data_IF_562355553408
#
_entry.id   IF_562355553408
#
_cell.length_a   1.000
_cell.length_b   1.000
_cell.length_c   1.000
_cell.angle_alpha   90.00
_cell.angle_beta   90.00
_cell.angle_gamma   90.00
#
_symmetry.space_group_name_H-M   'P 1'
#
loop_
_entity.id
_entity.type
_entity.pdbx_description
1 polymer ?
#
# COMPACT_ATOMS: atom_id res chain seq x y z
N UNK A 1 -2.24 52.00 25.79
CA UNK A 1 -2.64 52.91 24.61
C UNK A 1 -3.25 51.90 22.98
N UNK A 2 -4.00 51.42 22.76
CA UNK A 2 -5.15 51.79 22.71
C UNK A 2 -5.19 52.19 21.14
N UNK A 3 -5.91 51.73 19.61
CA UNK A 3 -7.68 51.90 20.13
C UNK A 3 -7.88 51.07 18.65
N UNK A 4 -8.93 50.29 18.19
CA UNK A 4 -9.72 50.14 17.79
C UNK A 4 -9.72 51.06 16.13
N UNK A 5 -10.98 49.76 15.37
CA UNK A 5 -11.62 50.53 14.28
C UNK A 5 -12.05 49.12 13.57
N UNK A 6 -13.35 49.48 14.10
CA UNK A 6 -15.08 48.32 13.61
C UNK A 6 -15.30 48.73 12.24
N UNK A 7 -15.50 47.92 11.15
CA UNK A 7 -16.85 48.46 10.48
C UNK A 7 -17.13 47.76 9.12
N UNK A 8 -18.06 46.93 9.00
CA UNK A 8 -19.56 47.19 8.59
C UNK A 8 -19.70 46.81 6.99
N UNK A 9 -20.57 45.71 6.87
CA UNK A 9 -21.65 45.49 6.24
C UNK A 9 -21.56 46.32 4.80
N UNK A 10 -21.75 45.77 3.79
CA UNK A 10 -22.86 45.96 2.84
C UNK A 10 -23.75 44.74 2.27
N UNK A 11 -25.03 44.67 2.36
CA UNK A 11 -26.32 43.82 1.56
C UNK A 11 -26.52 44.61 0.40
N UNK A 12 -26.53 44.29 -0.81
CA UNK A 12 -27.76 44.61 -1.58
C UNK A 12 -28.79 43.28 -1.96
N UNK A 13 -29.57 43.49 -1.98
CA UNK A 13 -30.94 42.41 -2.63
C UNK A 13 -31.30 43.42 -4.09
N UNK A 14 -31.47 42.30 -4.95
CA UNK A 14 -32.16 43.21 -6.16
C UNK A 14 -32.69 42.03 -7.01
N UNK A 15 -33.74 41.31 -6.75
CA UNK A 15 -34.97 41.16 -7.25
C UNK A 15 -34.76 40.52 -8.46
N UNK A 16 -35.56 39.59 -9.19
CA UNK A 16 -36.29 38.66 -10.09
C UNK A 16 -36.91 39.24 -11.20
N UNK A 17 -36.64 38.37 -12.47
CA UNK A 17 -37.63 38.38 -13.50
C UNK A 17 -38.12 37.19 -14.04
N UNK A 18 -39.36 36.64 -13.93
CA UNK A 18 -39.94 35.36 -14.34
C UNK A 18 -40.39 36.08 -15.65
N UNK A 19 -40.34 34.91 -16.52
CA UNK A 19 -40.59 34.99 -18.30
C UNK A 19 -40.79 33.67 -18.89
N UNK A 20 -41.79 33.12 -18.97
CA UNK A 20 -42.76 32.05 -19.62
C UNK A 20 -43.24 31.33 -20.98
N UNK A 21 -42.84 30.23 -21.00
CA UNK A 21 -43.93 30.06 -22.05
C UNK A 21 -43.29 29.88 -23.59
N UNK A 22 -42.96 28.49 -24.14
CA UNK A 22 -44.10 27.85 -24.91
C UNK A 22 -43.50 26.55 -25.51
N UNK A 23 -43.86 25.45 -25.27
CA UNK A 23 -44.29 24.18 -25.90
C UNK A 23 -44.42 24.57 -27.58
N UNK A 24 -43.90 23.56 -28.27
CA UNK A 24 -44.53 22.84 -29.77
C UNK A 24 -43.54 21.68 -29.80
N UNK A 25 -44.55 20.88 -29.76
CA UNK A 25 -44.80 19.83 -30.78
C UNK A 25 -43.75 18.16 -31.12
N UNK A 26 -44.47 17.48 -30.71
CA UNK A 26 -44.45 15.93 -30.59
C UNK A 26 -44.18 15.44 -32.92
N UNK A 27 -43.04 15.24 -33.16
CA UNK A 27 -43.25 14.29 -34.64
C UNK A 27 -42.70 12.66 -34.39
N UNK A 28 -44.02 12.19 -34.01
CA UNK A 28 -43.47 10.57 -34.16
C UNK A 28 -42.91 10.40 -35.55
N UNK A 29 -42.14 9.37 -36.01
CA UNK A 29 -40.96 8.94 -36.85
C UNK A 29 -40.99 7.28 -36.55
N UNK A 30 -42.05 6.21 -36.75
CA UNK A 30 -41.87 5.11 -36.72
C UNK A 30 -40.98 4.90 -38.19
N UNK A 31 -39.77 4.15 -38.09
CA UNK A 31 -39.40 3.32 -39.40
C UNK A 31 -38.94 1.95 -39.08
N UNK A 32 -39.78 1.16 -39.50
CA UNK A 32 -39.53 -0.40 -39.46
C UNK A 32 -38.22 -1.19 -39.96
N UNK A 33 -37.98 -2.30 -38.94
CA UNK A 33 -37.05 -3.08 -39.45
C UNK A 33 -37.19 -3.93 -40.93
N UNK A 34 -35.90 -3.97 -41.51
CA UNK A 34 -35.59 -4.95 -42.81
C UNK A 34 -34.54 -4.63 -43.09
N UNK A 35 -33.72 -5.31 -43.78
CA UNK A 35 -33.06 -6.16 -44.89
C UNK A 35 -30.96 -5.01 -44.55
N UNK A 36 -29.87 -5.35 -44.97
CA UNK A 36 -29.43 -5.98 -45.56
C UNK A 36 -28.14 -6.89 -45.13
N UNK A 37 -28.16 -7.99 -44.92
CA UNK A 37 -26.52 -9.24 -45.16
C UNK A 37 -26.05 -8.88 -46.47
N UNK A 38 -25.05 -8.36 -46.55
CA UNK A 38 -23.49 -9.13 -47.09
C UNK A 38 -22.38 -8.50 -47.29
N UNK A 39 -21.56 -9.71 -47.22
CA UNK A 39 -20.22 -9.40 -47.66
C UNK A 39 -18.79 -8.43 -46.63
N UNK A 40 -17.88 -9.74 -46.05
CA UNK A 40 -16.25 -8.71 -46.12
C UNK A 40 -15.61 -9.33 -45.12
N UNK A 41 -14.90 -10.64 -45.58
CA UNK A 41 -14.47 -11.36 -44.55
C UNK A 41 -12.88 -10.88 -44.61
N UNK A 42 -12.74 -10.03 -43.45
CA UNK A 42 -11.21 -10.02 -43.19
C UNK A 42 -10.32 -10.49 -41.58
N UNK A 43 -10.35 -11.56 -41.86
CA UNK A 43 -9.35 -12.35 -40.76
C UNK A 43 -8.50 -10.98 -39.65
N UNK A 44 -8.53 -10.75 -38.72
CA UNK A 44 -7.71 -10.12 -38.02
C UNK A 44 -7.96 -11.35 -36.73
N UNK A 45 -6.78 -12.12 -36.73
CA UNK A 45 -7.16 -12.82 -35.50
C UNK A 45 -6.03 -11.98 -33.91
N UNK A 46 -7.14 -10.70 -33.24
CA UNK A 46 -6.88 -10.71 -32.06
C UNK A 46 -7.56 -11.46 -31.11
N UNK A 47 -7.10 -12.07 -30.00
CA UNK A 47 -7.29 -12.91 -29.18
C UNK A 47 -7.90 -11.74 -28.26
N UNK A 48 -9.34 -11.80 -28.60
CA UNK A 48 -10.58 -11.28 -27.82
C UNK A 48 -10.89 -11.67 -26.74
N UNK A 49 -10.68 -11.28 -25.40
CA UNK A 49 -11.16 -11.58 -24.33
C UNK A 49 -12.56 -11.72 -24.36
N UNK A 50 -13.39 -12.43 -23.88
CA UNK A 50 -14.87 -12.38 -23.81
C UNK A 50 -15.05 -11.31 -23.12
N UNK A 51 -15.13 -9.88 -23.04
CA UNK A 51 -15.90 -8.72 -22.52
C UNK A 51 -17.18 -9.12 -22.59
N UNK A 52 -17.36 -9.04 -20.78
CA UNK A 52 -18.84 -9.86 -20.68
C UNK A 52 -19.84 -8.24 -20.93
N UNK A 53 -20.42 -7.92 -22.21
CA UNK A 53 -20.89 -6.61 -22.67
C UNK A 53 -22.37 -7.36 -21.68
N UNK A 54 -21.99 -7.16 -20.35
CA UNK A 54 -24.29 -6.72 -19.98
C UNK A 54 -23.81 -5.60 -20.32
N UNK A 55 -25.43 -5.34 -20.92
CA UNK A 55 -25.53 -3.60 -21.06
C UNK A 55 -25.41 -3.09 -19.74
N UNK A 56 -24.71 -2.10 -19.69
CA UNK A 56 -24.55 -1.03 -18.53
C UNK A 56 -25.88 -0.13 -19.08
N UNK A 57 -26.64 -0.18 -17.79
CA UNK A 57 -27.74 0.76 -17.61
C UNK A 57 -27.19 2.09 -17.18
N UNK A 58 -27.43 3.01 -18.31
CA UNK A 58 -26.76 3.97 -18.48
C UNK A 58 -26.36 4.74 -16.65
N UNK A 59 -25.86 4.35 -16.23
CA UNK A 59 -25.13 4.08 -14.52
C UNK A 59 -24.16 5.29 -14.07
N UNK A 60 -24.36 5.33 -13.06
CA UNK A 60 -23.25 6.04 -12.14
C UNK A 60 -22.71 5.24 -11.55
N UNK A 61 -21.16 5.39 -11.80
CA UNK A 61 -20.52 4.61 -10.72
C UNK A 61 -19.43 5.53 -9.51
N UNK A 62 -19.42 5.58 -9.01
CA UNK A 62 -18.51 5.81 -7.52
C UNK A 62 -16.72 5.35 -7.04
N UNK A 63 -16.52 5.74 -6.91
CA UNK A 63 -15.00 5.04 -6.52
C UNK A 63 -14.23 5.68 -5.94
N UNK A 64 -13.56 5.11 -4.64
CA UNK A 64 -13.14 6.01 -3.37
C UNK A 64 -11.52 5.31 -3.31
N UNK A 65 -10.68 5.88 -3.82
CA UNK A 65 -8.98 5.46 -4.25
C UNK A 65 -8.39 6.37 -3.49
N UNK A 66 -7.27 5.64 -2.89
CA UNK A 66 -6.25 5.92 -1.79
C UNK A 66 -5.50 7.77 -2.55
N UNK A 67 -5.73 8.45 -1.64
CA UNK A 67 -4.60 9.62 -2.25
C UNK A 67 -3.03 9.39 -2.35
N UNK A 68 -2.62 9.34 -2.88
CA UNK A 68 -1.17 9.02 -2.83
C UNK A 68 -0.30 9.79 -2.51
N UNK A 69 0.81 9.23 -1.97
CA UNK A 69 1.93 9.72 -1.36
C UNK A 69 3.10 10.27 -2.43
N UNK A 70 3.00 10.10 -3.41
CA UNK A 70 4.06 10.62 -3.94
C UNK A 70 3.34 11.37 -5.56
N UNK A 71 3.68 12.71 -5.54
CA UNK A 71 3.23 14.03 -6.02
C UNK A 71 2.71 13.33 -7.54
N UNK A 72 1.70 14.03 -7.71
CA UNK A 72 1.63 13.09 -9.25
C UNK A 72 1.03 12.19 -9.66
N UNK A 73 1.02 10.98 -8.51
CA UNK A 73 0.44 9.73 -8.73
C UNK A 73 -0.48 9.33 -8.76
N UNK A 74 -1.55 10.51 -8.54
CA UNK A 74 -3.21 10.74 -8.78
C UNK A 74 -3.83 11.02 -10.13
N UNK A 75 -2.55 11.41 -10.97
CA UNK A 75 -3.29 12.14 -12.33
C UNK A 75 -3.09 10.87 -13.17
N UNK A 76 -2.47 9.72 -13.53
CA UNK A 76 -2.87 9.07 -14.27
C UNK A 76 -4.04 7.80 -14.12
N UNK A 77 -4.33 7.77 -13.09
CA UNK A 77 -4.71 7.24 -12.27
C UNK A 77 -6.76 7.88 -12.53
N UNK A 78 -6.55 9.08 -12.25
CA UNK A 78 -7.72 9.87 -12.71
C UNK A 78 -7.79 9.78 -14.44
N UNK A 79 -7.12 10.44 -14.83
CA UNK A 79 -6.81 10.16 -16.15
C UNK A 79 -7.78 8.98 -17.11
N UNK A 80 -6.88 7.47 -16.55
CA UNK A 80 -7.71 6.11 -16.87
C UNK A 80 -8.64 6.16 -16.69
N UNK A 81 -9.31 6.61 -15.33
CA UNK A 81 -10.68 6.04 -15.04
C UNK A 81 -11.83 7.00 -16.38
N UNK A 82 -11.36 8.48 -16.31
CA UNK A 82 -12.10 9.16 -17.15
C UNK A 82 -11.78 8.30 -18.61
N UNK A 83 -10.83 7.94 -19.04
CA UNK A 83 -10.96 7.42 -20.83
C UNK A 83 -12.00 6.18 -20.57
N UNK A 84 -11.85 5.69 -19.45
CA UNK A 84 -12.98 4.47 -19.40
C UNK A 84 -14.25 5.17 -19.52
N UNK A 85 -14.58 5.82 -18.78
CA UNK A 85 -15.85 6.37 -18.21
C UNK A 85 -16.37 7.15 -19.64
N UNK A 86 -15.44 7.81 -20.21
CA UNK A 86 -16.07 8.40 -21.76
C UNK A 86 -16.35 7.20 -23.05
N UNK A 87 -15.30 6.44 -22.95
CA UNK A 87 -15.63 5.38 -24.03
C UNK A 87 -17.08 4.39 -23.32
N UNK A 88 -17.36 4.41 -21.87
CA UNK A 88 -18.27 3.07 -21.78
C UNK A 88 -19.56 4.09 -21.18
N UNK A 89 -19.22 5.53 -21.46
CA UNK A 89 -20.59 6.26 -21.09
C UNK A 89 -21.63 6.27 -20.22
N UNK A 90 -20.29 5.94 -18.80
CA UNK A 90 -20.64 5.96 -17.62
C UNK A 90 -20.30 7.31 -16.52
N UNK A 91 -21.56 8.10 -15.97
CA UNK A 91 -20.90 8.97 -15.24
C UNK A 91 -20.40 8.75 -13.78
N UNK A 92 -19.17 8.65 -14.23
CA UNK A 92 -18.16 8.60 -13.06
C UNK A 92 -17.74 9.60 -11.97
N UNK A 93 -17.63 9.54 -10.71
CA UNK A 93 -16.96 10.17 -9.69
C UNK A 93 -15.81 9.56 -8.79
N UNK A 94 -14.93 10.05 -8.64
CA UNK A 94 -13.51 9.64 -7.80
C UNK A 94 -13.27 10.25 -6.95
N UNK A 95 -13.01 9.67 -5.98
CA UNK A 95 -12.72 10.88 -4.51
C UNK A 95 -11.52 10.09 -4.31
N UNK A 96 -10.57 11.09 -4.08
CA UNK A 96 -8.89 10.31 -3.34
C UNK A 96 -9.26 10.62 -2.16
N UNK A 97 -9.13 9.54 -1.33
CA UNK A 97 -9.11 9.55 0.03
C UNK A 97 -7.89 9.29 0.80
N UNK A 98 -7.07 10.10 1.84
CA UNK A 98 -5.76 10.43 2.51
C UNK A 98 -5.72 9.01 3.38
N UNK A 99 -4.31 8.49 3.41
CA UNK A 99 -4.36 7.74 4.34
C UNK A 99 -4.05 8.62 5.72
N UNK A 100 -4.22 9.51 5.80
CA UNK A 100 -3.53 9.95 7.28
C UNK A 100 -4.75 10.39 8.40
N UNK A 101 -4.82 9.82 9.38
CA UNK A 101 -5.46 9.94 10.54
C UNK A 101 -6.79 8.46 9.62
N UNK A 102 -5.75 7.61 9.66
CA UNK A 102 -6.87 6.50 8.69
C UNK A 102 -8.31 6.54 8.56
N UNK A 103 -8.26 7.99 7.44
CA UNK A 103 -9.81 8.20 7.00
C UNK A 103 -9.88 6.92 5.71
N UNK A 104 -8.81 6.21 5.14
CA UNK A 104 -9.47 5.27 4.10
C UNK A 104 -9.99 4.12 4.75
N UNK A 105 -9.03 3.62 6.36
CA UNK A 105 -9.71 2.49 6.82
C UNK A 105 -11.17 2.70 7.62
N UNK A 106 -11.20 3.96 8.02
CA UNK A 106 -12.46 4.68 8.86
C UNK A 106 -13.19 4.64 7.60
N UNK A 107 -13.41 4.92 6.83
CA UNK A 107 -13.82 5.07 5.61
C UNK A 107 -14.75 3.57 5.64
N UNK A 108 -14.05 2.89 4.98
CA UNK A 108 -14.27 1.25 4.84
C UNK A 108 -15.21 0.52 5.94
N UNK A 109 -14.97 0.84 6.77
CA UNK A 109 -15.40 0.66 8.17
C UNK A 109 -16.87 1.42 8.10
N UNK A 110 -16.97 2.62 7.95
CA UNK A 110 -18.17 3.18 8.35
C UNK A 110 -19.40 2.72 6.81
N UNK A 111 -18.76 2.79 6.05
CA UNK A 111 -19.76 2.44 4.35
C UNK A 111 -19.56 0.68 4.62
N UNK A 112 -18.96 0.16 5.27
CA UNK A 112 -19.45 -1.81 5.54
C UNK A 112 -20.15 -1.74 6.46
N UNK A 113 -20.56 -0.88 7.40
CA UNK A 113 -21.52 -0.76 8.53
C UNK A 113 -22.73 -0.57 8.13
N UNK A 114 -22.56 0.90 7.41
CA UNK A 114 -23.93 1.94 6.73
C UNK A 114 -24.56 1.24 5.61
N UNK A 115 -23.73 0.34 4.62
CA UNK A 115 -24.22 -0.69 3.72
C UNK A 115 -24.49 0.37 2.47
N UNK A 116 -23.67 1.71 2.39
CA UNK A 116 -23.82 2.35 1.44
C UNK A 116 -22.54 3.42 1.41
N UNK A 117 -22.02 3.78 0.27
CA UNK A 117 -21.31 5.05 -0.30
C UNK A 117 -20.91 4.60 -1.40
N UNK A 118 -19.57 4.70 -1.92
CA UNK A 118 -19.03 4.58 -3.00
C UNK A 118 -18.97 3.03 -3.90
N UNK A 119 -19.22 2.73 -4.91
CA UNK A 119 -18.95 1.32 -5.64
C UNK A 119 -17.95 0.44 -5.76
N UNK A 120 -17.13 1.30 -5.79
CA UNK A 120 -15.90 0.95 -5.54
C UNK A 120 -14.93 1.46 -4.23
N UNK A 121 -14.36 0.47 -3.39
CA UNK A 121 -13.76 1.13 -2.68
C UNK A 121 -12.36 0.69 -2.61
N UNK A 122 -11.35 1.30 -2.45
CA UNK A 122 -9.42 1.14 -2.02
C UNK A 122 -9.67 0.39 -0.56
N UNK A 123 -9.12 -0.69 -0.57
CA UNK A 123 -8.68 -1.43 0.41
C UNK A 123 -7.04 -1.92 0.78
N UNK A 124 -6.64 -1.69 2.21
CA UNK A 124 -5.18 -2.13 2.09
C UNK A 124 -5.12 -3.36 3.00
N UNK A 125 -4.23 -4.18 2.92
CA UNK A 125 -3.80 -4.75 3.79
C UNK A 125 -5.26 -6.17 4.76
N UNK A 126 -5.13 -6.08 5.65
CA UNK A 126 -6.03 -6.88 6.60
C UNK A 126 -7.40 -5.97 6.38
N UNK A 127 -7.87 -4.60 6.20
CA UNK A 127 -9.06 -3.98 6.10
C UNK A 127 -9.67 -4.83 5.01
N UNK A 128 -9.32 -5.09 3.81
CA UNK A 128 -9.82 -6.20 3.02
C UNK A 128 -10.56 -7.20 3.41
N UNK A 129 -9.55 -8.00 4.47
CA UNK A 129 -9.77 -9.29 5.12
C UNK A 129 -11.08 -8.97 5.91
N UNK A 130 -10.87 -7.76 6.70
CA UNK A 130 -12.19 -7.25 7.61
C UNK A 130 -13.83 -7.32 6.89
N UNK A 131 -13.54 -6.69 5.93
CA UNK A 131 -14.84 -6.39 4.80
C UNK A 131 -15.20 -7.52 3.89
N UNK A 132 -14.36 -8.90 4.30
CA UNK A 132 -14.93 -9.59 3.69
C UNK A 132 -16.37 -10.22 2.89
N UNK A 133 -17.51 -10.07 3.75
CA UNK A 133 -18.98 -10.02 4.03
C UNK A 133 -19.63 -9.27 3.52
N UNK A 134 -19.07 -8.44 3.25
CA UNK A 134 -20.22 -7.21 2.82
C UNK A 134 -18.97 -6.83 1.26
N UNK A 135 -18.37 -7.57 0.37
CA UNK A 135 -17.35 -7.70 -0.53
C UNK A 135 -18.17 -8.30 -1.67
N UNK A 136 -18.35 -8.03 -2.63
CA UNK A 136 -18.62 -8.93 -4.01
C UNK A 136 -17.89 -9.78 -4.43
N UNK A 137 -18.35 -11.32 -5.05
CA UNK A 137 -17.24 -11.75 -5.20
C UNK A 137 -16.62 -11.33 -6.95
N UNK A 138 -15.32 -11.56 -7.53
CA UNK A 138 -14.72 -11.22 -8.17
C UNK A 138 -14.13 -12.28 -9.10
N UNK A 139 -14.27 -13.30 -8.67
CA UNK A 139 -13.58 -14.30 -9.18
C UNK A 139 -13.25 -14.58 -10.36
N UNK A 140 -14.51 -14.32 -11.43
CA UNK A 140 -14.51 -13.89 -13.01
C UNK A 140 -12.96 -13.35 -12.91
N UNK A 141 -13.03 -12.53 -12.97
CA UNK A 141 -12.31 -11.17 -12.63
C UNK A 141 -10.78 -11.43 -12.72
N UNK A 142 -10.65 -11.90 -11.36
CA UNK A 142 -9.09 -12.43 -10.89
C UNK A 142 -8.65 -13.61 -11.17
N UNK A 143 -9.09 -14.47 -11.89
CA UNK A 143 -9.23 -15.78 -12.83
C UNK A 143 -8.92 -15.51 -13.93
N UNK A 144 -9.89 -14.36 -14.58
CA UNK A 144 -9.05 -13.73 -15.75
C UNK A 144 -7.33 -13.09 -16.01
N UNK A 145 -7.44 -12.50 -14.76
CA UNK A 145 -6.08 -11.59 -14.75
C UNK A 145 -5.12 -12.28 -14.27
N UNK A 146 -4.98 -13.39 -13.47
CA UNK A 146 -3.99 -14.54 -13.37
C UNK A 146 -3.67 -15.45 -14.57
N UNK A 147 -4.66 -15.71 -15.33
CA UNK A 147 -4.68 -16.20 -16.53
C UNK A 147 -3.52 -15.60 -17.51
N UNK A 148 -4.06 -14.25 -17.71
CA UNK A 148 -2.76 -13.24 -18.13
C UNK A 148 -1.96 -13.14 -17.73
N UNK A 149 -1.50 -12.33 -16.22
CA UNK A 149 0.07 -11.77 -16.20
C UNK A 149 -0.12 -12.74 -15.19
N UNK A 150 -0.19 -13.89 -15.07
CA UNK A 150 0.73 -15.11 -13.97
C UNK A 150 -0.25 -14.85 -12.89
N UNK A 151 0.63 -15.36 -11.59
CA UNK A 151 0.76 -15.52 -10.08
C UNK A 151 0.49 -14.14 -9.50
N UNK A 152 -0.05 -14.40 -8.50
CA UNK A 152 -0.39 -13.46 -7.60
C UNK A 152 0.49 -13.49 -6.35
N UNK A 153 0.88 -12.36 -5.94
CA UNK A 153 1.97 -12.06 -4.51
C UNK A 153 1.43 -13.08 -3.28
N UNK A 154 1.74 -13.96 -2.55
CA UNK A 154 1.34 -14.56 -1.65
C UNK A 154 0.52 -14.34 -0.52
N UNK A 155 0.83 -12.91 -0.37
CA UNK A 155 0.13 -12.15 0.59
C UNK A 155 -1.13 -11.23 -0.05
N UNK A 156 -1.50 -10.65 -1.15
CA UNK A 156 -2.39 -10.52 -1.95
C UNK A 156 -3.82 -11.73 -2.37
N UNK A 157 -2.96 -13.20 -2.34
CA UNK A 157 -3.55 -14.15 -2.69
C UNK A 157 -4.28 -14.17 -1.11
N UNK A 158 -3.52 -14.61 0.08
CA UNK A 158 -4.16 -14.95 1.51
C UNK A 158 -4.97 -13.62 1.63
N UNK A 159 -4.91 -12.69 1.82
CA UNK A 159 -5.74 -11.16 1.94
C UNK A 159 -7.01 -11.59 0.95
N UNK A 160 -6.74 -11.30 -0.15
CA UNK A 160 -7.59 -11.24 -1.06
C UNK A 160 -8.33 -12.60 -1.19
N UNK A 161 -8.43 -13.70 -1.18
CA UNK A 161 -8.79 -14.78 -1.24
C UNK A 161 -9.70 -15.15 -0.14
N UNK A 162 -10.65 -14.74 0.47
CA UNK A 162 -11.49 -15.67 1.68
C UNK A 162 -12.63 -16.74 1.47
N UNK A 163 -12.24 -17.39 2.62
CA UNK A 163 -13.31 -18.75 2.16
C UNK A 163 -13.88 -19.20 0.58
N UNK A 164 -12.46 -19.59 0.00
CA UNK A 164 -12.29 -19.51 -1.35
C UNK A 164 -12.84 -19.08 -2.52
N UNK A 165 -13.03 -17.88 -2.17
CA UNK A 165 -13.39 -16.92 -3.15
C UNK A 165 -12.82 -15.53 -3.53
N UNK A 166 -12.44 -14.74 -4.66
CA UNK A 166 -11.76 -13.58 -4.17
C UNK A 166 -13.30 -12.53 -4.23
N UNK A 167 -12.51 -12.15 -3.18
CA UNK A 167 -13.03 -11.15 -2.39
C UNK A 167 -13.20 -9.42 -2.84
N UNK A 168 -11.58 -9.15 -3.32
CA UNK A 168 -11.17 -7.99 -3.79
C UNK A 168 -10.43 -8.28 -4.73
N UNK A 169 -10.16 -7.00 -5.88
CA UNK A 169 -9.19 -7.32 -7.29
C UNK A 169 -7.83 -6.99 -6.60
N UNK A 170 -6.56 -7.57 -6.87
CA UNK A 170 -5.26 -7.14 -5.78
C UNK A 170 -4.88 -6.44 -7.09
N UNK A 171 -4.12 -5.13 -6.60
CA UNK A 171 -3.61 -3.69 -7.56
C UNK A 171 -2.45 -3.53 -6.84
N UNK A 172 -1.61 -2.76 -8.22
CA UNK A 172 -0.50 -2.11 -7.55
C UNK A 172 -0.81 -0.86 -6.67
N UNK A 173 -1.64 -0.10 -6.67
CA UNK A 173 -1.92 0.81 -5.65
C UNK A 173 -2.13 0.16 -4.17
N UNK A 174 -1.49 1.25 -3.69
CA UNK A 174 -0.54 0.84 -2.00
C UNK A 174 -0.36 -0.64 -1.76
N UNK A 175 -0.04 -1.42 -3.19
CA UNK A 175 1.10 -2.54 -2.51
C UNK A 175 2.23 -1.89 -3.11
N UNK A 176 3.11 -2.30 -1.56
CA UNK A 176 4.25 -1.52 -1.58
C UNK A 176 5.05 -2.30 -0.75
N UNK A 177 6.22 -2.21 -0.97
CA UNK A 177 7.64 -2.81 0.01
C UNK A 177 8.13 -2.05 0.97
N UNK A 178 8.07 -2.21 2.36
CA UNK A 178 8.62 -1.48 3.11
C UNK A 178 10.41 -1.79 3.10
N UNK A 179 11.35 -1.85 2.53
CA UNK A 179 12.66 -1.86 2.83
C UNK A 179 13.03 -0.36 2.85
N UNK A 180 14.84 -0.80 3.53
CA UNK A 180 15.51 -0.04 3.59
C UNK A 180 15.69 1.29 2.66
N UNK A 181 15.29 2.54 2.91
CA UNK A 181 15.60 3.52 2.28
C UNK A 181 16.98 4.07 2.80
N UNK A 182 18.48 4.36 2.61
CA UNK A 182 19.34 4.68 3.48
C UNK A 182 20.49 6.31 2.44
N UNK A 183 20.60 6.98 3.57
CA UNK A 183 21.29 7.90 3.42
C UNK A 183 23.25 7.22 2.86
N UNK A 184 23.45 7.41 1.76
CA UNK A 184 24.46 7.41 0.56
C UNK A 184 25.83 7.88 1.50
N UNK A 185 25.64 8.89 1.66
CA UNK A 185 26.81 9.86 2.18
C UNK A 185 26.82 9.40 4.14
N UNK A 186 25.96 9.59 4.73
CA UNK A 186 25.81 8.67 5.92
C UNK A 186 25.93 7.51 6.50
N UNK A 187 26.50 6.44 5.25
CA UNK A 187 26.61 5.37 5.37
C UNK A 187 27.78 5.28 5.12
N UNK A 188 28.46 5.23 4.13
CA UNK A 188 29.51 6.25 3.91
C UNK A 188 30.34 6.50 5.13
N UNK A 189 30.15 7.35 5.69
CA UNK A 189 30.79 8.23 6.87
C UNK A 189 30.38 7.35 8.33
N UNK A 190 29.46 7.04 8.78
CA UNK A 190 29.20 6.49 9.97
C UNK A 190 29.55 5.19 9.93
N UNK A 191 28.83 4.45 8.92
CA UNK A 191 28.84 3.24 9.01
C UNK A 191 30.39 1.68 8.05
N UNK A 192 30.61 3.10 7.09
CA UNK A 192 32.13 2.66 6.64
C UNK A 192 32.13 1.33 5.35
N UNK A 193 30.39 1.68 4.48
CA UNK A 193 30.38 1.13 3.22
C UNK A 193 29.39 1.97 2.39
N UNK A 194 30.00 1.53 1.51
CA UNK A 194 28.57 2.32 0.16
C UNK A 194 27.52 1.39 -0.10
N UNK A 195 26.23 1.75 0.62
CA UNK A 195 24.86 0.96 -0.37
C UNK A 195 24.77 0.73 -1.63
N UNK A 196 24.92 1.49 -2.19
CA UNK A 196 25.01 1.37 -3.96
C UNK A 196 25.78 0.19 -3.82
N UNK A 197 27.10 0.00 -3.64
CA UNK A 197 27.48 -1.46 -3.91
C UNK A 197 27.52 -2.35 -3.77
N UNK A 198 26.51 -2.41 -2.57
CA UNK A 198 25.55 -4.01 -2.08
C UNK A 198 24.59 -4.42 -2.66
N UNK A 199 23.73 -3.60 -3.51
CA UNK A 199 22.67 -3.84 -4.15
C UNK A 199 23.05 -2.69 -5.79
N UNK A 200 24.24 -2.76 -6.65
CA UNK A 200 24.10 -1.33 -8.09
C UNK A 200 23.44 -2.18 -8.56
N UNK A 201 22.75 -1.15 -9.62
CA UNK A 201 22.16 -0.92 -10.76
C UNK A 201 23.26 -1.73 -11.67
N UNK A 202 22.35 -2.69 -12.32
CA UNK A 202 22.93 -3.57 -13.91
C UNK A 202 24.38 -4.58 -12.98
N UNK A 203 24.32 -4.74 -12.06
CA UNK A 203 25.11 -5.90 -11.69
C UNK A 203 24.81 -6.38 -10.70
N UNK A 204 25.85 -7.84 -10.43
CA UNK A 204 24.91 -8.03 -9.18
C UNK A 204 25.43 -7.63 -7.83
N UNK A 205 24.78 -8.33 -6.89
CA UNK A 205 24.71 -7.46 -5.26
C UNK A 205 26.38 -7.66 -5.27
N UNK A 206 26.89 -6.76 -4.24
CA UNK A 206 28.20 -7.33 -3.56
C UNK A 206 27.70 -8.22 -2.47
N UNK A 207 28.14 -9.61 -2.56
CA UNK A 207 28.31 -10.90 -1.86
C UNK A 207 28.72 -10.69 -0.16
N UNK A 208 29.92 -9.99 0.14
CA UNK A 208 30.32 -9.83 0.97
C UNK A 208 29.51 -8.80 2.05
N UNK A 209 28.69 -7.36 1.57
CA UNK A 209 28.25 -6.95 1.91
C UNK A 209 26.51 -7.29 1.86
N UNK A 210 26.12 -8.11 1.29
CA UNK A 210 24.55 -8.31 1.29
C UNK A 210 24.90 -9.72 2.72
N UNK A 211 25.66 -10.57 2.46
CA UNK A 211 26.05 -11.40 3.86
C UNK A 211 26.24 -10.89 5.09
N UNK A 212 26.73 -9.43 5.08
CA UNK A 212 27.25 -8.77 6.40
C UNK A 212 25.77 -8.22 6.74
N UNK A 213 24.60 -7.79 6.01
CA UNK A 213 23.61 -7.06 6.14
C UNK A 213 22.61 -8.15 6.58
N UNK A 214 22.75 -8.34 7.71
CA UNK A 214 21.97 -8.94 9.06
C UNK A 214 21.19 -7.79 9.81
N UNK A 215 20.40 -8.45 10.72
CA UNK A 215 19.59 -7.71 12.06
C UNK A 215 20.69 -7.47 13.04
N UNK A 216 21.62 -7.93 13.01
CA UNK A 216 22.73 -7.66 14.24
C UNK A 216 23.95 -6.49 13.41
N UNK A 217 24.00 -6.44 12.40
CA UNK A 217 24.55 -5.39 10.89
C UNK A 217 23.76 -4.79 11.34
N UNK A 218 22.41 -4.50 10.90
CA UNK A 218 21.22 -3.58 10.83
C UNK A 218 21.80 -2.61 12.78
N UNK A 219 21.80 -3.35 13.61
CA UNK A 219 21.87 -3.03 15.37
C UNK A 219 23.14 -2.27 14.69
N UNK A 220 24.19 -2.53 14.44
CA UNK A 220 25.77 -1.56 14.95
C UNK A 220 25.58 -0.38 13.81
N UNK A 221 24.95 -0.53 12.37
CA UNK A 221 24.44 0.75 11.27
C UNK A 221 23.86 1.45 12.21
N UNK A 222 22.99 1.24 12.99
CA UNK A 222 21.90 2.16 13.67
C UNK A 222 22.46 2.99 15.34
N UNK A 223 23.55 2.21 15.80
CA UNK A 223 24.36 2.80 16.49
C UNK A 223 24.93 3.70 16.33
N UNK A 224 25.92 3.23 15.12
CA UNK A 224 26.78 4.09 14.74
C UNK A 224 26.43 5.32 14.02
N UNK A 225 25.20 5.61 13.51
CA UNK A 225 24.61 6.72 12.89
C UNK A 225 24.36 7.32 14.60
N UNK A 226 23.62 6.91 14.99
CA UNK A 226 23.07 7.80 16.08
C UNK A 226 24.21 7.79 16.90
N UNK A 227 25.60 7.97 16.91
CA UNK A 227 26.38 8.38 17.85
C UNK A 227 27.07 9.58 16.51
N UNK A 228 26.90 9.13 15.79
CA UNK A 228 27.10 10.80 14.17
C UNK A 228 26.38 11.75 14.58
N UNK A 229 25.15 11.13 14.93
CA UNK A 229 24.24 12.60 15.31
C UNK A 229 23.06 12.33 14.55
N UNK A 230 22.82 11.01 13.51
CA UNK A 230 22.04 10.54 12.11
C UNK A 230 21.16 9.22 12.78
N UNK A 231 20.37 9.58 13.69
CA UNK A 231 19.78 7.98 14.09
C UNK A 231 18.63 7.37 13.00
N UNK A 232 18.33 5.93 12.95
CA UNK A 232 17.59 5.71 11.85
C UNK A 232 16.50 6.18 12.42
N UNK A 233 15.18 6.65 11.58
CA UNK A 233 14.05 6.44 12.07
C UNK A 233 13.16 5.81 11.45
N UNK A 234 13.29 4.87 12.81
CA UNK A 234 12.30 3.75 12.91
C UNK A 234 11.46 3.67 13.48
N UNK A 235 9.98 3.68 13.28
CA UNK A 235 9.11 3.95 13.91
C UNK A 235 8.66 2.43 14.78
N UNK A 236 8.29 3.01 16.08
CA UNK A 236 7.39 2.09 16.88
C UNK A 236 6.10 2.07 17.55
N UNK A 237 5.35 2.72 17.11
CA UNK A 237 3.71 2.92 17.50
C UNK A 237 3.20 1.48 17.19
N UNK A 238 1.97 1.82 16.96
CA UNK A 238 0.75 1.06 16.76
C UNK A 238 0.26 0.92 15.19
N UNK A 239 0.99 1.98 13.91
CA UNK A 239 0.72 2.06 12.98
C UNK A 239 1.30 1.04 11.81
N UNK A 240 0.85 0.79 10.76
CA UNK A 240 1.21 -0.22 9.41
C UNK A 240 2.85 -0.59 9.55
N UNK A 241 3.52 0.96 9.54
CA UNK A 241 5.00 0.98 9.34
C UNK A 241 5.82 0.51 10.11
N UNK A 242 5.48 0.34 11.74
CA UNK A 242 6.18 -0.32 12.46
C UNK A 242 5.67 -1.61 13.21
N UNK A 243 4.34 -2.19 12.66
CA UNK A 243 4.24 -3.19 12.30
C UNK A 243 4.69 -4.35 11.24
N UNK A 244 5.02 -3.78 10.33
CA UNK A 244 5.73 -4.27 9.21
C UNK A 244 7.26 -5.10 9.61
N UNK A 245 7.73 -3.46 9.65
CA UNK A 245 9.10 -3.73 9.96
C UNK A 245 9.35 -4.59 11.20
N UNK A 246 9.04 -4.83 12.02
CA UNK A 246 8.69 -5.51 13.58
C UNK A 246 8.67 -6.87 12.61
N UNK A 247 7.27 -6.90 12.01
CA UNK A 247 7.12 -8.28 12.05
C UNK A 247 8.56 -8.68 10.74
N UNK A 248 9.47 -7.82 9.61
CA UNK A 248 10.05 -8.45 9.32
C UNK A 248 10.89 -9.05 10.48
N UNK A 249 11.81 -8.27 11.65
CA UNK A 249 12.86 -8.73 12.34
C UNK A 249 12.11 -10.40 12.99
N UNK A 250 10.56 -10.33 13.12
CA UNK A 250 10.25 -11.34 13.96
C UNK A 250 10.24 -12.36 13.20
N UNK A 251 10.14 -12.47 11.95
CA UNK A 251 10.08 -13.71 10.78
C UNK A 251 11.41 -13.85 10.44
N UNK A 252 12.09 -13.15 10.19
CA UNK A 252 13.67 -13.65 9.81
C UNK A 252 14.39 -14.28 11.10
N UNK A 253 14.23 -13.81 12.43
CA UNK A 253 14.32 -15.25 13.75
C UNK A 253 13.66 -16.17 13.98
N UNK A 254 12.67 -16.06 13.02
CA UNK A 254 11.24 -17.44 13.23
C UNK A 254 10.47 -17.08 14.46
N UNK A 255 10.62 -16.24 15.04
CA UNK A 255 9.57 -15.72 15.92
C UNK A 255 8.11 -15.33 15.49
N UNK A 256 7.00 -16.00 16.23
CA UNK A 256 5.90 -16.12 15.65
C UNK A 256 4.32 -15.72 16.38
N UNK A 257 3.43 -14.90 16.43
CA UNK A 257 2.74 -14.68 17.55
C UNK A 257 1.40 -15.59 17.73
N UNK A 258 1.20 -16.26 15.93
CA UNK A 258 0.15 -17.06 15.31
C UNK A 258 0.49 -17.93 14.86
N UNK A 259 -0.13 -19.44 14.75
CA UNK A 259 0.44 -20.16 13.43
C UNK A 259 -0.72 -20.13 12.60
N UNK A 260 -0.60 -20.76 11.94
CA UNK A 260 -1.65 -20.95 10.54
C UNK A 260 -2.88 -21.36 11.36
N UNK A 261 -2.75 -22.59 12.37
CA UNK A 261 -4.25 -22.97 12.95
C UNK A 261 -4.98 -22.03 14.14
N UNK A 262 -4.34 -20.71 14.28
CA UNK A 262 -4.52 -20.08 15.36
C UNK A 262 -4.44 -20.00 16.51
N UNK A 263 -3.26 -21.12 16.67
CA UNK A 263 -2.45 -21.18 17.86
C UNK A 263 -2.08 -19.98 18.63
N UNK A 264 -1.22 -19.56 19.74
CA UNK A 264 -0.60 -18.50 20.07
C UNK A 264 0.23 -18.65 20.92
N UNK A 265 1.12 -18.71 20.34
CA UNK A 265 3.07 -19.12 20.01
C UNK A 265 3.70 -18.05 20.29
N UNK A 266 3.30 -16.56 21.15
CA UNK A 266 3.76 -16.18 21.50
C UNK A 266 5.28 -16.63 22.88
N UNK A 267 4.89 -17.22 23.60
CA UNK A 267 5.80 -17.87 24.47
C UNK A 267 7.20 -18.72 24.37
N UNK A 268 7.74 -18.78 22.80
CA UNK A 268 8.66 -18.54 22.21
C UNK A 268 10.27 -18.35 22.81
N UNK A 269 11.33 -19.12 22.95
CA UNK A 269 12.87 -18.61 22.87
C UNK A 269 13.03 -17.25 21.63
N UNK A 270 12.39 -17.75 20.61
CA UNK A 270 12.45 -16.93 19.75
C UNK A 270 12.30 -15.32 19.74
N UNK A 271 10.94 -15.27 20.47
CA UNK A 271 10.33 -13.90 20.86
C UNK A 271 10.98 -13.73 21.53
N UNK A 272 11.53 -14.31 22.74
CA UNK A 272 12.30 -13.47 23.98
C UNK A 272 13.59 -12.87 22.96
N UNK A 273 14.04 -13.86 22.32
CA UNK A 273 15.75 -13.29 21.62
C UNK A 273 15.32 -11.73 20.86
N UNK A 274 14.05 -12.04 20.24
CA UNK A 274 14.20 -10.43 19.66
C UNK A 274 13.57 -9.40 20.13
N UNK A 275 12.56 -9.52 21.75
CA UNK A 275 12.45 -8.65 22.42
C UNK A 275 13.71 -8.14 22.99
N UNK A 276 14.78 -9.11 23.20
CA UNK A 276 16.03 -8.83 23.69
C UNK A 276 16.88 -7.74 22.28
N UNK A 277 16.63 -8.10 21.39
CA UNK A 277 17.05 -7.19 20.41
C UNK A 277 16.40 -5.81 20.44
N UNK A 278 15.30 -5.69 20.50
CA UNK A 278 15.09 -4.65 20.57
C UNK A 278 15.14 -3.79 21.52
N UNK A 279 15.38 -4.27 22.68
CA UNK A 279 16.34 -3.73 23.66
C UNK A 279 17.37 -2.99 23.60
N UNK A 280 18.03 -3.46 22.66
CA UNK A 280 19.30 -3.08 22.11
C UNK A 280 19.33 -2.19 21.33
N UNK A 281 18.32 -1.73 20.39
CA UNK A 281 18.40 -0.93 19.18
C UNK A 281 17.55 0.56 19.84
N UNK A 282 16.74 -0.11 20.39
CA UNK A 282 15.99 1.14 20.94
C UNK A 282 16.66 2.13 21.24
N UNK A 283 17.54 2.27 22.64
CA UNK A 283 18.34 3.39 22.92
C UNK A 283 18.86 4.33 21.17
N UNK A 284 19.28 3.76 20.68
CA UNK A 284 20.03 4.12 19.64
C UNK A 284 18.85 4.92 18.40
N UNK A 285 17.60 4.95 18.41
CA UNK A 285 16.58 5.37 17.90
C UNK A 285 16.25 6.76 18.60
N UNK A 286 15.02 7.79 17.58
CA UNK A 286 14.55 8.77 18.54
C UNK A 286 13.86 8.45 19.65
N UNK A 287 13.73 9.29 20.58
CA UNK A 287 12.70 8.46 22.02
C UNK A 287 11.20 8.81 21.00
N UNK A 288 10.72 10.09 20.56
CA UNK A 288 9.49 10.01 19.69
C UNK A 288 9.05 8.71 19.18
N UNK A 289 9.43 7.93 18.44
CA UNK A 289 9.38 7.33 17.65
C UNK A 289 7.94 6.15 17.81
N UNK A 290 7.88 6.08 19.46
CA UNK A 290 6.65 5.45 19.56
C UNK A 290 5.46 6.46 19.25
N UNK A 291 5.83 7.38 18.75
CA UNK A 291 4.05 8.33 19.05
C UNK A 291 4.04 8.51 17.10
N UNK A 292 5.07 7.54 16.55
CA UNK A 292 5.15 8.30 15.07
C UNK A 292 4.13 7.97 14.27
N UNK A 293 3.26 8.67 13.49
CA UNK A 293 2.41 8.05 12.97
C UNK A 293 3.39 7.50 11.10
N UNK A 294 2.33 6.83 9.82
CA UNK A 294 2.82 6.79 9.07
C UNK A 294 3.58 7.92 7.95
N UNK A 295 3.67 8.91 8.56
CA UNK A 295 4.52 10.24 7.80
C UNK A 295 5.50 10.88 8.18
N UNK A 296 6.20 10.15 9.62
CA UNK A 296 6.94 10.61 10.50
C UNK A 296 8.28 10.66 9.97
N UNK A 297 8.33 8.67 9.89
CA UNK A 297 9.78 8.08 9.11
C UNK A 297 10.32 9.08 8.18
N UNK A 298 9.38 9.12 7.19
CA UNK A 298 9.16 10.05 5.59
C UNK A 298 10.02 11.54 5.56
N UNK A 299 9.20 12.01 6.78
CA UNK A 299 9.59 13.59 6.73
C UNK A 299 11.38 13.35 8.05
N UNK A 300 11.58 12.42 8.74
CA UNK A 300 12.74 12.24 9.20
C UNK A 300 13.81 11.99 8.34
N UNK A 301 13.71 11.49 7.45
CA UNK A 301 14.67 10.81 6.60
C UNK A 301 14.50 12.19 5.25
N UNK A 302 13.51 12.97 4.48
CA UNK A 302 13.68 14.19 4.00
C UNK A 302 14.54 15.21 4.49
N UNK A 303 14.04 15.37 5.75
CA UNK A 303 14.49 16.42 5.99
C UNK A 303 16.22 16.33 6.59
N UNK A 304 17.06 15.11 6.50
CA UNK A 304 18.12 14.84 6.78
C UNK A 304 18.72 14.65 7.92
N UNK A 305 17.75 14.46 9.14
CA UNK A 305 18.11 14.22 10.54
C UNK A 305 18.10 12.67 10.65
N UNK A 306 17.74 11.41 9.91
CA UNK A 306 18.08 10.46 9.72
C UNK A 306 18.69 9.34 8.44
N UNK A 307 19.53 8.37 8.86
CA UNK A 307 20.58 7.87 8.25
C UNK A 307 20.09 6.83 7.28
N UNK A 308 18.70 6.60 7.89
CA UNK A 308 17.76 5.94 7.01
C UNK A 308 16.26 5.15 7.91
N UNK A 309 15.03 5.04 6.92
CA UNK A 309 14.36 4.54 7.29
C UNK A 309 14.00 2.79 6.67
N UNK A 310 12.92 2.20 7.52
CA UNK A 310 11.89 1.49 5.94
C UNK A 310 10.68 1.82 6.01
N UNK A 311 10.60 1.62 4.89
CA UNK A 311 9.55 2.61 3.72
C UNK A 311 9.38 2.27 2.97
N UNK A 312 8.51 2.29 1.87
CA UNK A 312 8.09 2.54 0.45
C UNK A 312 8.98 3.60 0.05
N UNK A 313 9.77 3.43 -1.08
CA UNK A 313 10.50 4.38 -1.62
C UNK A 313 9.85 6.34 -1.86
N UNK A 314 8.49 6.30 -1.15
CA UNK A 314 7.90 7.22 -1.52
C UNK A 314 8.50 8.55 -0.65
N UNK A 315 9.44 8.00 0.26
CA UNK A 315 10.50 9.42 0.95
C UNK A 315 11.07 10.36 0.03
N UNK A 316 11.83 9.32 -0.94
CA UNK A 316 12.76 9.46 -1.52
C UNK A 316 11.56 10.03 -3.19
N UNK A 317 10.85 9.99 -3.12
CA UNK A 317 9.93 10.35 -4.52
C UNK A 317 8.79 11.81 -3.98
N UNK A 318 9.22 11.82 -2.83
CA UNK A 318 8.91 13.23 -2.35
C UNK A 318 9.77 14.09 -2.09
N UNK A 319 11.19 13.55 -2.24
CA UNK A 319 12.69 14.44 -1.77
C UNK A 319 12.85 14.61 -3.14
N UNK A 320 12.54 13.86 -4.32
CA UNK A 320 12.64 14.56 -5.94
C UNK A 320 12.38 16.07 -6.04
N UNK A 321 10.91 16.39 -5.61
CA UNK A 321 10.43 17.68 -5.36
C UNK A 321 11.22 18.66 -4.63
N UNK A 322 11.04 17.89 -3.13
CA UNK A 322 10.99 18.92 -2.12
C UNK A 322 12.44 18.77 -1.59
N UNK A 323 13.49 17.90 -1.84
CA UNK A 323 14.54 17.84 -1.12
C UNK A 323 15.46 17.50 -2.46
N UNK A 324 16.13 18.18 -3.30
CA UNK A 324 16.59 17.36 -4.55
C UNK A 324 18.40 16.98 -3.98
N UNK A 325 18.79 17.53 -2.96
CA UNK A 325 19.76 17.54 -2.14
C UNK A 325 19.88 16.06 -1.39
N UNK A 326 18.91 15.73 -1.16
CA UNK A 326 18.54 14.56 0.07
C UNK A 326 18.43 13.48 -1.27
N UNK A 327 17.41 13.82 -2.15
CA UNK A 327 17.06 12.49 -3.33
C UNK A 327 18.24 12.17 -3.74
N UNK A 328 19.23 12.29 -4.04
CA UNK A 328 20.76 12.63 -4.67
C UNK A 328 21.45 11.35 -3.78
N UNK A 329 21.41 11.15 -2.24
CA UNK A 329 21.89 10.70 -1.54
C UNK A 329 21.04 9.11 -0.98
N UNK A 330 20.03 9.16 -1.45
CA UNK A 330 18.84 8.31 -1.12
C UNK A 330 19.06 6.80 -2.05
N UNK A 331 19.30 5.90 -1.53
CA UNK A 331 19.35 4.10 -2.46
C UNK A 331 18.15 3.54 -1.13
N UNK A 332 17.53 2.60 -2.22
CA UNK A 332 16.61 1.68 -1.49
C UNK A 332 17.34 -0.14 -1.96
N UNK A 333 17.33 -0.39 -0.88
CA UNK A 333 17.74 -2.21 -1.23
C UNK A 333 17.33 -2.94 -0.31
N UNK A 334 17.38 -4.28 0.04
CA UNK A 334 16.35 -5.30 0.65
C UNK A 334 16.68 -5.35 2.02
N UNK A 335 15.96 -5.42 2.57
CA UNK A 335 16.07 -5.77 4.49
C UNK A 335 16.98 -6.50 4.76
N UNK A 336 17.34 -6.94 6.12
CA UNK A 336 18.66 -7.41 6.68
C UNK A 336 17.99 -8.68 6.56
N UNK A 337 18.91 -10.15 6.43
CA UNK A 337 18.77 -11.38 6.64
C UNK A 337 19.05 -11.74 8.32
N UNK A 338 17.90 -12.64 8.57
CA UNK A 338 18.53 -13.49 9.91
C UNK A 338 18.40 -15.13 9.53
N UNK A 339 18.19 -16.01 10.82
CA UNK A 339 18.88 -17.07 10.38
C UNK A 339 17.64 -17.73 9.40
N UNK A 340 16.88 -17.36 9.41
CA UNK A 340 14.93 -17.54 8.34
C UNK A 340 15.27 -17.25 7.27
N UNK A 341 15.95 -16.59 6.99
CA UNK A 341 16.59 -15.96 5.44
C UNK A 341 15.94 -13.92 5.59
N UNK A 342 15.58 -13.66 4.43
CA UNK A 342 15.61 -12.27 4.44
C UNK A 342 14.30 -11.87 4.24
N UNK A 343 13.50 -11.02 4.63
CA UNK A 343 11.91 -10.75 4.57
C UNK A 343 11.87 -9.68 4.46
N UNK A 344 11.05 -9.17 3.56
CA UNK A 344 10.71 -7.75 2.67
C UNK A 344 9.69 -7.44 3.20
N UNK A 345 8.52 -6.70 4.58
CA UNK A 345 7.87 -6.30 4.29
C UNK A 345 6.81 -5.90 3.57
N UNK A 346 5.87 -6.21 3.04
CA UNK A 346 4.94 -5.72 1.99
C UNK A 346 3.35 -4.91 2.89
N UNK A 347 2.76 -3.72 2.46
CA UNK A 347 1.70 -4.00 2.10
C UNK A 347 1.22 -4.50 0.75
N UNK A 348 -0.31 -4.78 0.73
CA UNK A 348 -1.26 -5.08 -0.40
C UNK A 348 -2.46 -4.59 -0.44
N UNK A 349 -2.35 -4.00 -1.50
CA UNK A 349 -3.53 -2.90 -2.53
C UNK A 349 -4.42 -4.17 -2.85
N UNK A 350 -5.83 -3.59 -2.64
CA UNK A 350 -6.83 -3.53 -3.00
C UNK A 350 -8.07 -3.10 -3.76
N UNK A 351 -8.73 -3.50 -4.66
CA UNK A 351 -10.35 -2.61 -5.24
C UNK A 351 -11.31 -3.26 -4.53
N UNK A 352 -12.11 -3.24 -3.70
CA UNK A 352 -13.25 -3.88 -3.25
C UNK A 352 -14.62 -3.52 -4.05
N UNK A 353 -15.19 -4.10 -4.47
CA UNK A 353 -16.66 -3.65 -4.68
C UNK A 353 -17.74 -3.95 -3.87
N UNK A 354 -18.60 -2.78 -3.45
CA UNK A 354 -19.41 -3.38 -2.20
C UNK A 354 -20.35 -4.26 -2.76
N UNK A 355 -20.91 -5.17 -1.85
CA UNK A 355 -22.15 -6.27 -2.62
C UNK A 355 -23.39 -5.66 -2.16
N UNK A 356 -23.41 -4.50 -1.94
CA UNK A 356 -24.71 -3.29 -1.96
C UNK A 356 -24.75 -2.69 -3.42
N UNK A 357 -23.25 -2.43 -3.64
CA UNK A 357 -23.50 -1.53 -5.05
C UNK A 357 -24.51 -1.90 -5.85
N UNK A 358 -25.11 -0.86 -6.50
CA UNK A 358 -26.23 -1.47 -7.47
C UNK A 358 -25.20 -1.65 -8.96
N UNK A 359 -23.94 -1.28 -9.27
CA UNK A 359 -23.42 -1.04 -10.16
C UNK A 359 -21.95 -2.01 -10.53
N UNK A 360 -22.26 -3.24 -10.14
CA UNK A 360 -21.34 -3.54 -9.95
C UNK A 360 -20.72 -4.19 -11.53
N UNK A 361 -21.87 -4.81 -12.54
CA UNK A 361 -20.76 -5.05 -14.00
C UNK A 361 -20.04 -3.67 -13.89
N UNK A 362 -20.50 -2.21 -14.24
CA UNK A 362 -19.60 -1.55 -14.84
C UNK A 362 -18.66 -1.17 -13.95
N UNK A 363 -18.53 -1.35 -12.47
CA UNK A 363 -16.68 -1.81 -11.69
C UNK A 363 -16.36 -2.34 -12.09
N UNK A 364 -16.84 -4.08 -12.37
CA UNK A 364 -15.86 -5.17 -12.84
C UNK A 364 -14.73 -4.85 -14.02
N UNK A 365 -15.86 -3.83 -15.00
CA UNK A 365 -15.46 -3.41 -15.94
C UNK A 365 -14.21 -2.58 -15.89
N UNK A 366 -14.18 -1.39 -15.17
CA UNK A 366 -13.56 -0.45 -14.75
C UNK A 366 -12.18 -1.24 -14.03
N UNK A 367 -12.27 -2.11 -13.30
CA UNK A 367 -11.56 -2.92 -12.26
C UNK A 367 -10.33 -3.56 -13.64
N UNK A 368 -10.81 -4.13 -14.72
CA UNK A 368 -10.41 -5.01 -15.18
C UNK A 368 -9.53 -4.05 -16.15
N UNK A 369 -10.41 -3.07 -16.86
CA UNK A 369 -9.40 -1.52 -17.89
C UNK A 369 -8.56 -1.23 -16.74
N UNK A 370 -8.67 -0.63 -15.20
CA UNK A 370 -7.07 -0.23 -14.97
C UNK A 370 -6.18 -1.57 -14.67
N UNK A 371 -6.55 -3.04 -14.91
CA UNK A 371 -5.68 -3.62 -14.38
C UNK A 371 -4.83 -4.65 -15.89
N UNK A 372 -4.90 -4.11 -16.92
CA UNK A 372 -4.71 -4.10 -18.21
C UNK A 372 -2.98 -3.84 -18.06
N UNK A 373 -2.00 -4.40 -18.97
CA UNK A 373 -0.63 -4.27 -18.76
C UNK A 373 0.00 -2.63 -19.07
N UNK A 374 -0.97 -2.38 -19.94
CA UNK A 374 -0.65 -0.95 -20.52
C UNK A 374 -1.31 0.33 -19.50
N UNK A 375 -2.17 0.41 -18.90
CA UNK A 375 -2.92 0.89 -17.23
C UNK A 375 -1.75 0.75 -16.20
N UNK A 376 -1.58 -0.37 -16.15
CA UNK A 376 -0.72 -0.66 -15.02
C UNK A 376 1.01 -0.19 -14.82
N UNK A 377 1.13 -0.22 -16.35
CA UNK A 377 2.58 0.55 -16.67
C UNK A 377 2.50 2.18 -16.27
N UNK A 378 1.26 2.77 -16.64
CA UNK A 378 1.23 4.19 -16.42
C UNK A 378 0.86 4.62 -15.35
N UNK A 379 0.61 3.52 -14.03
CA UNK A 379 0.45 3.61 -12.50
C UNK A 379 1.28 3.61 -12.25
N UNK A 380 2.36 2.29 -12.43
CA UNK A 380 3.75 2.48 -11.87
C UNK A 380 4.31 3.65 -12.14
N UNK A 381 4.88 4.28 -13.57
CA UNK A 381 5.29 5.50 -14.09
C UNK A 381 5.12 6.53 -12.72
N UNK A 382 3.45 6.62 -13.04
CA UNK A 382 3.08 7.72 -12.04
C UNK A 382 3.31 7.75 -10.98
N UNK A 383 3.79 6.61 -10.28
CA UNK A 383 4.02 6.59 -8.74
C UNK A 383 5.42 6.51 -8.70
N UNK A 384 6.20 6.44 -9.78
CA UNK A 384 7.65 6.45 -9.85
C UNK A 384 8.77 5.21 -9.21
N UNK A 385 7.58 4.41 -9.91
CA UNK A 385 8.02 2.80 -9.25
C UNK A 385 7.91 2.47 -8.41
N UNK A 386 6.97 3.37 -6.78
CA UNK A 386 6.34 2.96 -5.52
C UNK A 386 5.61 2.14 -5.91
N UNK A 387 4.66 1.73 -6.30
CA UNK A 387 4.17 0.79 -6.28
C UNK A 387 4.42 -0.63 -7.18
N UNK A 388 3.61 -1.67 -6.28
CA UNK A 388 4.10 -2.93 -7.22
C UNK A 388 3.36 -3.84 -7.76
N UNK A 389 3.22 -3.93 -9.05
CA UNK A 389 2.00 -4.84 -9.29
C UNK A 389 2.10 -6.36 -8.61
N UNK A 390 0.74 -6.63 -8.49
CA UNK A 390 0.68 -7.93 -7.67
C UNK A 390 0.90 -8.99 -8.52
N UNK A 391 1.02 -8.92 -10.07
CA UNK A 391 1.13 -10.35 -10.65
C UNK A 391 2.43 -10.10 -11.69
N UNK A 392 2.77 -11.50 -11.12
CA UNK A 392 4.25 -11.86 -11.25
C UNK A 392 5.04 -11.00 -13.10
N UNK A 393 3.72 -11.33 -14.19
CA UNK A 393 4.48 -10.69 -15.60
C UNK A 393 4.53 -9.51 -15.50
N UNK A 394 3.79 -8.32 -14.39
CA UNK A 394 4.05 -7.02 -14.22
C UNK A 394 4.76 -6.25 -13.68
N UNK A 395 6.09 -6.96 -13.29
CA UNK A 395 7.35 -6.79 -12.75
C UNK A 395 8.33 -6.23 -13.31
N UNK A 396 8.29 -6.32 -15.01
CA UNK A 396 9.02 -5.90 -15.91
C UNK A 396 9.57 -4.63 -16.50
N UNK A 397 8.26 -4.01 -15.84
CA UNK A 397 8.67 -2.59 -16.55
C UNK A 397 10.35 -1.79 -16.23
N UNK A 398 10.70 -0.86 -16.71
CA UNK A 398 11.78 0.04 -17.52
C UNK A 398 11.66 0.80 -16.01
N UNK A 399 10.98 1.63 -15.15
CA UNK A 399 10.71 2.49 -13.86
C UNK A 399 11.84 2.11 -13.22
N UNK A 400 11.66 1.08 -12.52
CA UNK A 400 12.51 0.54 -11.12
C UNK A 400 14.23 0.77 -12.00
N UNK A 401 14.36 1.04 -13.33
CA UNK A 401 15.89 0.73 -13.90
C UNK A 401 16.21 2.45 -14.11
N UNK A 402 15.56 3.10 -14.36
CA UNK A 402 15.30 4.14 -14.88
C UNK A 402 15.38 5.87 -14.19
N UNK A 403 14.53 5.32 -13.14
CA UNK A 403 13.67 6.21 -12.22
C UNK A 403 15.35 7.08 -11.28
N UNK A 404 15.14 8.48 -11.24
CA UNK A 404 16.71 9.05 -10.95
C UNK A 404 15.81 10.25 -10.37
N UNK A 405 16.60 11.28 -9.75
CA UNK A 405 18.42 10.85 -9.07
C UNK A 405 18.54 10.02 -7.53
N UNK A 406 19.01 9.37 -7.21
CA UNK A 406 20.69 8.71 -8.79
C UNK A 406 19.51 7.66 -9.31
N UNK A 407 20.64 7.29 -10.12
CA UNK A 407 19.77 6.72 -11.59
C UNK A 407 19.44 5.19 -10.80
N UNK A 408 18.54 4.68 -11.02
CA UNK A 408 17.79 3.09 -10.68
C UNK A 408 17.96 3.18 -9.04
N UNK A 409 17.40 3.74 -8.41
CA UNK A 409 17.10 4.20 -6.64
C UNK A 409 16.55 3.38 -6.57
N UNK A 410 15.30 2.77 -7.52
CA UNK A 410 14.29 1.93 -7.24
C UNK A 410 14.70 0.59 -7.78
N UNK A 411 16.22 0.16 -8.21
CA UNK A 411 16.36 -1.13 -8.37
C UNK A 411 15.74 -2.25 -8.02
N UNK A 412 16.31 -2.05 -6.69
CA UNK A 412 15.52 -3.26 -5.66
C UNK A 412 14.45 -3.35 -5.48
N UNK A 413 13.87 -2.70 -6.11
CA UNK A 413 12.11 -2.69 -5.75
C UNK A 413 11.65 -2.67 -7.27
N UNK A 414 10.05 -3.84 -7.48
CA UNK A 414 9.79 -4.61 -6.30
C UNK A 414 10.51 -5.60 -5.54
N UNK A 415 10.12 -6.57 -4.63
CA UNK A 415 10.79 -7.58 -4.32
C UNK A 415 11.35 -8.81 -5.65
N UNK A 416 12.73 -9.29 -5.07
CA UNK A 416 13.26 -10.02 -5.90
C UNK A 416 12.76 -11.51 -5.67
N UNK A 417 12.95 -12.28 -6.38
CA UNK A 417 12.54 -13.95 -6.34
C UNK A 417 13.92 -14.56 -4.67
N UNK A 418 14.80 -14.03 -4.43
CA UNK A 418 15.47 -14.61 -4.13
C UNK A 418 15.25 -13.59 -2.45
N UNK A 419 14.01 -12.94 -2.14
CA UNK A 419 13.64 -11.98 -1.14
C UNK A 419 12.01 -12.68 -0.56
N UNK A 420 11.83 -12.93 0.16
CA UNK A 420 10.17 -13.27 0.35
C UNK A 420 9.38 -11.78 0.83
N UNK A 421 8.78 -11.40 -0.23
CA UNK A 421 7.07 -10.68 0.54
C UNK A 421 6.98 -10.80 1.33
N UNK A 422 6.83 -10.09 2.79
CA UNK A 422 6.11 -10.85 3.75
C UNK A 422 5.07 -9.57 4.19
N UNK A 423 4.00 -10.87 4.48
CA UNK A 423 2.21 -10.17 4.86
C UNK A 423 2.95 -10.36 6.21
N UNK A 424 2.30 -8.78 7.04
CA UNK A 424 2.18 -8.70 8.95
C UNK A 424 1.56 -10.06 8.99
N UNK A 425 1.67 -10.19 10.34
CA UNK A 425 0.65 -11.49 10.57
C UNK A 425 0.64 -12.88 9.96
N UNK A 426 0.88 -12.80 8.77
CA UNK A 426 1.01 -14.34 8.38
C UNK A 426 1.75 -15.40 9.06
N UNK A 427 1.44 -16.57 9.21
CA UNK A 427 0.74 -17.47 8.62
C UNK A 427 -0.72 -17.12 9.54
N UNK A 428 -1.09 -16.10 10.66
CA UNK A 428 -2.58 -16.09 11.17
C UNK A 428 -3.45 -16.12 10.33
N UNK A 429 -5.02 -16.96 10.96
CA UNK A 429 -5.90 -16.64 10.02
C UNK A 429 -6.20 -15.43 10.05
N UNK A 430 -7.30 -14.72 9.00
CA UNK A 430 -7.68 -13.93 8.80
C UNK A 430 -8.37 -12.91 10.26
N UNK A 431 -9.32 -13.61 10.59
CA UNK A 431 -9.84 -13.45 11.72
C UNK A 431 -9.18 -12.59 13.04
N UNK A 432 -7.51 -13.67 13.47
CA UNK A 432 -6.69 -13.14 14.05
C UNK A 432 -6.18 -12.36 13.66
N UNK A 433 -5.43 -12.70 12.47
CA UNK A 433 -4.43 -11.62 12.11
C UNK A 433 -5.09 -10.11 11.94
N UNK A 434 -6.00 -9.86 11.55
CA UNK A 434 -6.71 -8.71 11.02
C UNK A 434 -6.87 -8.04 12.58
N UNK A 435 -6.95 -8.30 13.58
CA UNK A 435 -7.31 -8.11 15.18
C UNK A 435 -5.68 -7.55 15.44
N UNK A 436 -4.95 -8.91 15.40
CA UNK A 436 -3.66 -8.23 15.79
C UNK A 436 -2.73 -7.43 15.12
N UNK A 437 -3.18 -7.64 14.12
CA UNK A 437 -2.31 -5.99 12.87
C UNK A 437 -2.44 -4.94 12.69
N UNK A 438 -3.83 -4.58 12.75
CA UNK A 438 -4.75 -3.65 12.75
C UNK A 438 -4.44 -2.89 14.77
N UNK A 439 -4.60 -3.54 15.41
CA UNK A 439 -4.60 -3.71 16.68
C UNK A 439 -2.85 -2.68 17.22
N UNK A 440 -1.66 -3.13 16.35
CA UNK A 440 -0.72 -3.22 16.49
C UNK A 440 0.15 -3.66 17.72
N UNK A 441 -0.50 -5.31 17.95
CA UNK A 441 0.14 -6.35 19.38
C UNK A 441 1.27 -6.24 19.33
N UNK A 442 2.38 -6.73 18.14
CA UNK A 442 3.55 -6.83 17.93
C UNK A 442 4.52 -5.40 18.54
N UNK A 443 3.90 -4.59 18.13
CA UNK A 443 4.25 -3.54 18.68
C UNK A 443 4.57 -2.43 19.95
N UNK A 444 2.92 -2.91 20.67
CA UNK A 444 2.44 -2.97 21.56
C UNK A 444 3.29 -3.83 22.91
N UNK A 445 3.94 -5.03 22.50
CA UNK A 445 5.18 -5.98 23.35
C UNK A 445 6.32 -5.38 23.33
N UNK A 446 6.76 -4.52 22.20
CA UNK A 446 8.25 -4.39 22.24
C UNK A 446 8.03 -3.23 22.99
N UNK A 447 7.07 -2.57 23.33
CA UNK A 447 6.92 -1.21 24.33
C UNK A 447 7.31 -1.02 25.43
N UNK A 448 6.25 -2.72 25.82
CA UNK A 448 6.23 -3.29 27.21
C UNK A 448 7.47 -3.20 28.05
N UNK A 449 8.40 -4.14 27.05
CA UNK A 449 9.94 -4.28 27.72
C UNK A 449 10.91 -3.24 26.95
N UNK A 450 10.16 -2.12 26.51
CA UNK A 450 11.94 -1.24 25.63
C UNK A 450 11.34 0.03 26.33
N UNK A 451 10.01 0.81 26.37
CA UNK A 451 9.80 2.03 26.66
C UNK A 451 9.04 2.19 27.78
N UNK A 452 8.42 1.14 28.59
CA UNK A 452 7.56 0.85 29.70
C UNK A 452 8.55 0.35 30.71
N UNK A 453 9.65 -0.17 30.24
CA UNK A 453 10.55 -0.68 31.50
C UNK A 453 10.27 -2.20 31.97
N UNK A 454 9.53 -2.93 31.12
CA UNK A 454 8.97 -3.92 32.22
C UNK A 454 9.69 -5.10 31.49
N UNK A 455 9.68 -6.03 31.82
CA UNK A 455 10.46 -7.16 31.57
C UNK A 455 9.87 -7.93 30.21
N UNK A 456 11.17 -9.04 29.72
CA UNK A 456 10.68 -9.34 28.78
C UNK A 456 9.60 -10.60 29.00
N UNK A 457 9.38 -11.26 29.74
CA UNK A 457 8.03 -12.15 30.60
C UNK A 457 6.96 -11.43 30.68
N UNK A 458 6.92 -10.24 31.22
CA UNK A 458 5.67 -9.37 31.23
C UNK A 458 5.26 -8.95 30.06
N UNK A 459 6.20 -8.57 28.53
CA UNK A 459 5.69 -8.27 27.37
C UNK A 459 5.07 -9.33 27.01
N UNK A 460 5.76 -10.84 26.87
CA UNK A 460 4.98 -11.97 26.23
C UNK A 460 3.68 -12.05 26.78
N UNK A 461 3.61 -12.40 27.76
CA UNK A 461 2.37 -12.12 28.95
C UNK A 461 0.94 -11.30 28.31
N UNK A 462 1.70 -10.23 28.30
CA UNK A 462 0.60 -8.74 27.80
C UNK A 462 0.03 -9.48 26.48
N UNK A 463 1.20 -9.90 25.54
CA UNK A 463 0.68 -10.26 23.97
C UNK A 463 -0.35 -11.39 24.24
N UNK A 464 0.24 -12.78 24.92
CA UNK A 464 -0.80 -13.71 25.31
C UNK A 464 -1.95 -13.21 25.75
N UNK A 465 -2.35 -12.58 26.66
CA UNK A 465 -3.74 -11.79 27.00
C UNK A 465 -4.46 -11.50 26.02
N UNK A 466 -3.86 -10.82 25.40
CA UNK A 466 -4.58 -9.95 23.85
C UNK A 466 -4.77 -10.91 23.03
N UNK A 467 -3.58 -11.63 22.47
CA UNK A 467 -4.52 -12.76 21.39
C UNK A 467 -5.39 -13.81 22.09
N UNK A 468 -4.77 -14.57 23.08
CA UNK A 468 -6.31 -15.28 23.12
C UNK A 468 -7.63 -14.28 23.58
N UNK A 469 -7.40 -13.21 23.79
CA UNK A 469 -8.87 -12.38 23.89
C UNK A 469 -9.48 -12.37 22.48
N UNK A 470 -8.40 -11.90 21.17
CA UNK A 470 -8.99 -12.08 19.88
C UNK A 470 -9.44 -13.61 19.26
N UNK A 471 -8.90 -14.80 19.83
CA UNK A 471 -9.58 -16.11 19.54
C UNK A 471 -11.11 -16.28 20.15
N UNK A 472 -11.52 -15.61 21.07
CA UNK A 472 -12.49 -15.50 21.42
C UNK A 472 -13.31 -14.79 21.17
N UNK A 473 -13.42 -13.74 20.46
CA UNK A 473 -14.21 -12.80 19.51
C UNK A 473 -14.73 -13.09 18.40
#
# INVERSE_FOLDING_TARGET
>A
AGLHGNSAYAESAGTSQVGAIREETMATLMLTRRSLLTSGAAVASGLSMPLVHGACAAGKLSCGFWDHWVPGANEPLARLCREWADKEKVDLTVDFITSQGDKLALTATAEGQARSGHDILQLSDWYAAAQADNLESVDDLVTALIKEHGKVLLGSEYIGRQQGRWIAVPTGLQTTGQIPCARIDYFKQFVGFDVTRMYPVGAPPDKALTDAWTWDGFLVAAQKCAAGGRPFGMPLSTWSDSVNWVSAVFAAQGAQLVDEEGNVTVKSDAVREVLAWFQKIVPSLPPSVFAWDNAANNKWLISGQGALIMNPPGAWAVAVRDAPEVAQQLWTFHSPSGPKGRFDPCNFGFWGIWNFSANKSAAKSLLAYLSTRSAVEQLVAGSRGVDIPPYEKLRDFKTWAEEQPPKGTVYNYPPREDVAALLAGYPAPPGIGTQMTTQGTICKMVAVCTQQGKSIEEAVDFAQSELEGFRRS
#
